data_IF_071677826727
#
_entry.id   IF_071677826727
#
_cell.length_a   1.000
_cell.length_b   1.000
_cell.length_c   1.000
_cell.angle_alpha   90.00
_cell.angle_beta   90.00
_cell.angle_gamma   90.00
#
_symmetry.space_group_name_H-M   'P 1'
#
loop_
_entity.id
_entity.type
_entity.pdbx_description
1 polymer ?
#
# COMPACT_ATOMS: atom_id res chain seq x y z
N UNK A 1 -7.93 -6.02 2.74
CA UNK A 1 -7.70 -6.03 0.95
C UNK A 1 -7.66 -4.77 0.41
N UNK A 2 -7.27 -5.41 -1.30
CA UNK A 2 -7.19 -4.22 -2.09
C UNK A 2 -8.28 -3.65 -2.59
N UNK A 3 -8.57 -2.73 -2.70
CA UNK A 3 -9.39 -1.80 -3.51
C UNK A 3 -9.42 -1.11 -4.70
N UNK A 4 -7.74 -0.09 -4.51
CA UNK A 4 -7.08 0.20 -5.89
C UNK A 4 -5.93 0.46 -5.76
N UNK A 5 -4.69 -0.11 -6.76
CA UNK A 5 -5.32 0.19 -7.97
C UNK A 5 -5.90 -1.14 -8.46
N UNK A 6 -6.20 -1.58 -9.53
CA UNK A 6 -6.74 -3.23 -9.71
C UNK A 6 -5.47 -3.54 -9.72
N UNK A 7 -5.27 -4.83 -8.72
CA UNK A 7 -4.31 -6.16 -9.16
C UNK A 7 -3.62 -6.00 -10.10
N UNK A 8 -2.22 -5.88 -10.16
CA UNK A 8 -1.62 -5.94 -11.78
C UNK A 8 -2.51 -5.40 -12.65
N UNK A 9 -2.88 -4.40 -12.42
CA UNK A 9 -3.74 -3.33 -13.12
C UNK A 9 -2.27 -1.96 -13.94
N UNK A 10 -2.95 -2.06 -14.95
CA UNK A 10 -1.81 -0.79 -15.69
C UNK A 10 -2.86 0.65 -15.52
N UNK A 11 -2.11 1.50 -14.95
CA UNK A 11 -2.09 3.00 -14.65
C UNK A 11 -1.58 4.40 -15.78
N UNK A 12 -2.56 4.59 -16.32
CA UNK A 12 -2.73 6.01 -17.47
C UNK A 12 -1.74 6.99 -17.03
N UNK A 13 -0.82 7.30 -16.67
CA UNK A 13 0.14 8.08 -16.22
C UNK A 13 1.01 7.91 -14.83
N UNK A 14 1.65 8.94 -13.94
CA UNK A 14 2.64 9.06 -13.41
C UNK A 14 2.12 8.98 -11.55
N UNK A 15 0.75 8.95 -11.26
CA UNK A 15 0.15 8.61 -10.66
C UNK A 15 -1.09 7.72 -9.77
N UNK A 16 -0.93 7.09 -8.81
CA UNK A 16 -2.61 6.59 -8.64
C UNK A 16 -2.63 6.08 -6.86
N UNK A 17 -3.93 6.39 -6.45
CA UNK A 17 -4.48 6.05 -5.07
C UNK A 17 -4.32 4.89 -4.89
N UNK A 18 -3.40 4.21 -3.96
CA UNK A 18 -3.34 3.06 -3.17
C UNK A 18 -4.19 3.26 -1.93
N UNK A 19 -5.27 2.20 -2.24
CA UNK A 19 -6.40 2.05 -1.37
C UNK A 19 -6.73 0.61 -0.75
N UNK A 20 -6.76 0.43 0.34
CA UNK A 20 -6.86 -0.83 1.08
C UNK A 20 -8.49 -0.77 2.13
N UNK A 21 -8.54 -2.34 2.65
CA UNK A 21 -9.38 -2.71 3.56
C UNK A 21 -8.84 -2.86 4.91
N UNK A 22 -8.74 -2.51 5.96
CA UNK A 22 -8.44 -3.70 7.04
C UNK A 22 -9.52 -3.38 8.36
N UNK A 23 -9.58 -4.41 9.14
CA UNK A 23 -10.23 -4.54 10.33
C UNK A 23 -9.39 -4.85 11.17
N UNK A 24 -10.17 -4.79 12.20
CA UNK A 24 -9.82 -5.47 13.79
C UNK A 24 -11.17 -5.64 14.30
N UNK A 25 -11.05 -6.96 15.32
CA UNK A 25 -12.07 -7.66 15.57
C UNK A 25 -12.32 -7.07 16.90
N UNK A 26 -11.98 -6.46 17.45
CA UNK A 26 -12.17 -5.65 18.57
C UNK A 26 -12.48 -4.31 18.51
N UNK A 27 -12.48 -3.84 17.11
CA UNK A 27 -12.53 -2.37 16.41
C UNK A 27 -11.47 -1.18 17.03
N UNK A 28 -10.48 -1.64 17.47
CA UNK A 28 -9.55 -1.17 17.68
C UNK A 28 -9.32 0.28 16.73
N UNK A 29 -8.34 1.27 16.94
CA UNK A 29 -7.74 2.15 16.12
C UNK A 29 -6.84 1.64 15.49
N UNK A 30 -6.48 1.36 14.34
CA UNK A 30 -5.45 0.44 13.32
C UNK A 30 -4.53 1.96 12.94
N UNK A 31 -3.11 1.38 12.69
CA UNK A 31 -2.27 2.39 12.11
C UNK A 31 -1.77 1.43 10.56
N UNK A 32 -1.28 2.26 10.07
CA UNK A 32 -0.71 1.42 8.63
C UNK A 32 0.39 2.22 8.37
N UNK A 33 1.50 1.49 8.31
CA UNK A 33 2.96 1.69 7.09
C UNK A 33 2.57 1.29 5.82
N UNK A 34 2.65 2.23 5.07
CA UNK A 34 2.65 1.71 3.60
C UNK A 34 4.17 1.66 2.72
N UNK A 35 4.62 0.22 2.34
CA UNK A 35 5.72 0.48 1.70
C UNK A 35 5.35 0.08 -0.10
N UNK A 36 6.10 0.95 -0.69
CA UNK A 36 6.49 1.01 -2.16
C UNK A 36 7.48 0.83 -3.01
N UNK A 37 7.59 0.18 -3.52
CA UNK A 37 9.38 -0.14 -4.50
C UNK A 37 9.11 -0.66 -5.88
N UNK A 38 9.84 -0.83 -6.77
CA UNK A 38 10.22 -1.37 -7.89
C UNK A 38 10.57 -2.96 -7.64
N UNK A 39 11.29 -3.16 -6.31
CA UNK A 39 11.24 -4.42 -6.16
C UNK A 39 10.24 -5.22 -5.58
N UNK A 40 10.19 -6.74 -6.11
CA UNK A 40 9.35 -7.98 -5.83
C UNK A 40 8.67 -7.82 -4.09
N UNK A 41 9.90 -7.21 -3.75
CA UNK A 41 9.92 -7.55 -2.14
C UNK A 41 10.01 -6.12 -1.51
N UNK A 42 9.13 -5.24 -1.38
CA UNK A 42 8.68 -3.51 -0.82
C UNK A 42 9.65 -3.87 0.18
N UNK A 43 10.74 -2.76 0.36
CA UNK A 43 11.10 -2.70 1.58
C UNK A 43 11.24 -0.95 1.85
N UNK A 44 10.51 -0.36 1.32
CA UNK A 44 10.82 1.15 0.68
C UNK A 44 10.13 1.71 1.54
N UNK A 45 9.84 2.21 2.77
CA UNK A 45 8.75 2.88 3.49
C UNK A 45 8.38 3.99 3.17
N UNK A 46 6.66 3.96 2.68
CA UNK A 46 6.90 5.68 2.10
C UNK A 46 5.43 6.48 2.88
N UNK A 47 5.47 5.61 3.74
CA UNK A 47 4.40 6.34 4.53
C UNK A 47 4.38 5.49 6.23
N UNK A 48 4.00 6.21 7.68
CA UNK A 48 4.69 5.37 8.41
C UNK A 48 3.28 6.15 9.26
N UNK A 49 2.78 5.33 10.49
CA UNK A 49 1.97 5.28 11.41
C UNK A 49 0.40 5.79 11.11
N UNK A 50 0.57 6.36 9.40
CA UNK A 50 -1.31 6.61 9.18
C UNK A 50 -2.49 5.74 9.52
N UNK A 51 -3.30 6.73 9.39
CA UNK A 51 -4.78 6.20 10.36
C UNK A 51 -5.57 6.01 8.83
N UNK A 52 -5.51 6.68 7.47
CA UNK A 52 -6.03 6.49 6.34
C UNK A 52 -6.01 5.11 6.12
N UNK A 53 -7.08 4.29 5.53
CA UNK A 53 -6.59 3.05 4.43
C UNK A 53 -6.51 3.87 3.11
N UNK A 54 -5.78 4.83 2.91
CA UNK A 54 -5.18 5.60 1.66
C UNK A 54 -3.42 6.08 1.31
N UNK A 55 -3.25 5.55 0.48
CA UNK A 55 -2.14 6.63 -0.01
C UNK A 55 -1.92 7.19 -1.53
N UNK A 56 -1.42 8.66 -1.67
CA UNK A 56 -0.87 8.96 -3.31
C UNK A 56 0.37 8.61 -3.06
N UNK A 57 0.08 7.46 -4.62
CA UNK A 57 1.54 7.44 -5.23
C UNK A 57 1.67 8.48 -6.08
N UNK A 58 2.85 9.29 -5.84
CA UNK A 58 2.95 10.21 -7.22
C UNK A 58 4.20 9.87 -7.68
N UNK A 59 5.22 10.88 -8.30
CA UNK A 59 6.18 10.55 -8.92
C UNK A 59 6.84 9.49 -9.47
N UNK A 60 6.15 8.63 -10.02
CA UNK A 60 6.04 7.34 -10.60
C UNK A 60 6.51 7.82 -11.81
N UNK A 61 7.78 6.72 -12.13
CA UNK A 61 8.10 6.72 -13.59
C UNK A 61 7.09 5.61 -14.64
N UNK A 62 6.99 6.23 -15.51
CA UNK A 62 6.49 5.68 -16.82
C UNK A 62 7.00 4.30 -17.21
N UNK A 63 6.38 2.95 -17.72
CA UNK A 63 6.31 1.91 -18.02
C UNK A 63 7.35 1.18 -17.27
N UNK A 64 6.88 1.32 -16.16
CA UNK A 64 7.48 0.70 -14.46
C UNK A 64 6.64 0.03 -13.84
N UNK A 65 6.64 -1.44 -13.42
CA UNK A 65 6.17 -2.27 -12.15
C UNK A 65 6.47 -1.58 -11.29
N UNK A 66 5.85 -1.45 -10.34
CA UNK A 66 5.64 -1.28 -8.58
C UNK A 66 4.77 -2.27 -7.88
N UNK A 67 5.47 -2.50 -6.85
CA UNK A 67 5.19 -3.34 -5.83
C UNK A 67 4.67 -2.88 -4.36
N UNK A 68 3.84 -2.93 -3.48
CA UNK A 68 3.01 -2.63 -2.40
C UNK A 68 2.89 -3.13 -1.59
N UNK A 69 2.56 -3.30 -0.33
CA UNK A 69 1.93 -3.65 0.97
C UNK A 69 2.15 -2.74 2.13
N UNK A 70 0.88 -3.39 3.05
CA UNK A 70 0.34 -2.63 4.05
C UNK A 70 0.68 -3.03 5.73
N UNK A 71 1.71 -2.73 6.17
CA UNK A 71 2.00 -3.63 7.63
C UNK A 71 0.81 -2.61 8.34
N UNK A 72 -0.13 -3.44 9.21
CA UNK A 72 -0.97 -3.06 9.84
C UNK A 72 -0.28 -3.11 11.30
N UNK A 73 -0.81 -2.08 12.23
CA UNK A 73 -0.82 -2.19 13.44
C UNK A 73 -1.47 -1.73 14.53
N UNK A 74 -1.88 -2.95 15.37
CA UNK A 74 -3.01 -2.72 16.48
C UNK A 74 -2.70 -1.64 17.65
N UNK A 75 -1.99 -0.64 17.38
CA UNK A 75 -1.45 -0.08 18.75
C UNK A 75 -0.71 -0.72 19.92
N UNK A 76 -1.01 -1.76 20.12
CA UNK A 76 -0.91 -2.58 21.50
C UNK A 76 0.32 -3.53 21.27
N UNK A 77 0.98 -2.78 19.90
CA UNK A 77 2.49 -3.96 19.83
C UNK A 77 2.20 -5.14 18.22
N UNK A 78 0.90 -5.04 18.22
CA UNK A 78 1.54 -6.12 17.48
C UNK A 78 0.91 -5.47 15.62
N UNK A 79 1.37 -6.60 15.08
CA UNK A 79 2.02 -6.21 13.73
C UNK A 79 1.49 -7.29 12.56
N UNK A 80 0.71 -6.46 11.69
CA UNK A 80 0.53 -8.03 10.63
C UNK A 80 1.09 -6.82 9.22
N UNK A 81 2.18 -7.89 8.60
CA UNK A 81 2.38 -7.68 7.36
C UNK A 81 1.40 -8.46 6.52
N UNK A 82 0.90 -7.56 5.76
CA UNK A 82 -0.08 -7.76 4.55
C UNK A 82 0.54 -8.20 3.13
N UNK A 83 -0.40 -8.88 2.14
CA UNK A 83 0.52 -9.17 0.89
C UNK A 83 0.79 -8.45 0.16
N UNK A 84 1.46 -8.67 -0.49
CA UNK A 84 2.13 -7.82 -1.28
C UNK A 84 1.49 -7.49 -2.77
N UNK A 85 0.93 -6.72 -3.33
CA UNK A 85 0.16 -5.88 -4.34
C UNK A 85 1.02 -5.71 -5.63
N UNK A 86 0.76 -5.84 -6.56
CA UNK A 86 1.54 -4.70 -8.30
C UNK A 86 0.72 -4.20 -8.93
N UNK A 87 1.12 -3.41 -9.34
CA UNK A 87 0.19 -2.32 -10.56
C UNK A 87 1.71 -1.83 -11.41
N UNK A 88 1.30 -1.65 -12.61
CA UNK A 88 2.33 -0.75 -13.81
C UNK A 88 1.82 0.32 -14.63
N UNK A 89 2.91 1.33 -14.59
CA UNK A 89 2.30 2.51 -15.07
C UNK A 89 2.52 2.30 -16.84
N UNK A 90 2.44 3.41 -17.90
CA UNK A 90 2.51 3.88 -18.89
C UNK A 90 2.30 4.93 -19.61
#
# INVERSE_FOLDING_TARGET
>A
DLIAPELDGIIDGTSTSLRWSASDVDNDSLTFDVYLDTASTPLTKVSENQTATTYNASNLIAATTYYFKVVVKDGKGGETIGQVWSFSTK
#
